data_IF_416303829313
#
_entry.id   IF_416303829313
#
_cell.length_a   1.000
_cell.length_b   1.000
_cell.length_c   1.000
_cell.angle_alpha   90.00
_cell.angle_beta   90.00
_cell.angle_gamma   90.00
#
_symmetry.space_group_name_H-M   'P 1'
#
loop_
_entity.id
_entity.type
_entity.pdbx_description
1 polymer ?
#
# COMPACT_ATOMS: atom_id res chain seq x y z
N UNK A 1 -5.84 15.63 39.06
CA UNK A 1 -4.35 15.84 38.45
C UNK A 1 -4.84 15.26 37.00
N UNK A 2 -4.74 16.32 35.91
CA UNK A 2 -4.68 16.31 34.56
C UNK A 2 -3.60 15.50 34.00
N UNK A 3 -4.18 14.06 33.76
CA UNK A 3 -2.70 13.66 32.88
C UNK A 3 -2.91 14.27 31.40
N UNK A 4 -2.16 15.14 31.17
CA UNK A 4 -1.73 15.26 29.81
C UNK A 4 -1.13 14.54 29.00
N UNK A 5 -2.11 13.45 28.17
CA UNK A 5 -1.90 12.85 27.05
C UNK A 5 -1.23 13.74 25.97
N UNK A 6 -0.28 14.13 25.90
CA UNK A 6 0.98 14.22 24.67
C UNK A 6 0.63 12.79 23.77
N UNK A 7 -0.35 13.04 22.90
CA UNK A 7 -0.72 11.96 22.18
C UNK A 7 0.68 12.01 21.18
N UNK A 8 2.03 11.47 21.38
CA UNK A 8 2.92 11.76 20.49
C UNK A 8 2.85 11.29 19.21
N UNK A 9 1.98 12.09 18.55
CA UNK A 9 1.76 11.58 16.86
C UNK A 9 3.06 11.04 16.31
N UNK A 10 2.98 9.95 16.06
CA UNK A 10 4.23 9.75 15.34
C UNK A 10 4.13 10.36 14.45
N UNK A 11 5.44 10.36 13.99
CA UNK A 11 5.76 10.88 12.60
C UNK A 11 5.37 10.02 11.32
N UNK A 12 4.99 10.68 10.56
CA UNK A 12 4.64 9.74 9.14
C UNK A 12 5.39 8.52 8.98
N UNK A 13 7.12 9.19 8.63
CA UNK A 13 7.79 8.44 8.64
C UNK A 13 8.13 7.30 9.75
N UNK A 14 7.38 6.91 10.77
CA UNK A 14 7.90 5.87 11.70
C UNK A 14 6.58 5.32 12.03
N UNK A 15 5.89 5.42 10.78
CA UNK A 15 4.37 4.61 10.67
C UNK A 15 4.88 3.18 9.93
N UNK A 16 4.63 1.95 10.10
CA UNK A 16 4.98 1.20 9.67
C UNK A 16 6.09 0.24 11.23
N UNK A 17 5.77 -1.34 10.91
CA UNK A 17 6.72 -2.30 11.69
C UNK A 17 7.04 -3.44 10.81
N UNK A 18 7.80 -4.14 11.22
CA UNK A 18 8.20 -5.00 10.60
C UNK A 18 7.28 -6.51 11.25
N UNK A 19 6.34 -7.16 10.64
CA UNK A 19 5.73 -7.99 11.39
C UNK A 19 6.18 -9.61 11.73
N UNK A 20 6.65 -10.14 10.49
CA UNK A 20 7.19 -11.28 9.88
C UNK A 20 6.50 -11.58 9.39
N UNK A 21 7.11 -13.01 8.70
CA UNK A 21 6.15 -13.82 7.36
C UNK A 21 4.95 -14.59 8.21
N UNK A 22 5.20 -15.30 9.02
CA UNK A 22 4.57 -15.84 10.02
C UNK A 22 2.61 -15.24 10.26
N UNK A 23 3.04 -13.83 11.06
CA UNK A 23 2.27 -13.07 10.99
C UNK A 23 1.57 -12.27 10.01
N UNK A 24 2.17 -12.19 9.00
CA UNK A 24 1.89 -11.36 7.81
C UNK A 24 0.85 -12.58 7.22
N UNK A 25 1.74 -13.96 7.08
CA UNK A 25 0.33 -14.62 6.78
C UNK A 25 -1.00 -14.81 6.70
N UNK A 26 -0.50 -15.09 8.34
CA UNK A 26 -2.00 -15.03 8.93
C UNK A 26 -3.29 -14.20 9.07
N UNK A 27 -2.72 -12.83 8.78
CA UNK A 27 -3.40 -11.56 8.92
C UNK A 27 -4.18 -11.72 7.32
N UNK A 28 -3.63 -11.98 6.29
CA UNK A 28 -3.74 -12.21 4.87
C UNK A 28 -4.72 -13.33 4.87
N UNK A 29 -4.48 -14.59 5.29
CA UNK A 29 -5.73 -15.75 5.49
C UNK A 29 -6.72 -15.34 6.33
N UNK A 30 -6.42 -14.76 7.48
CA UNK A 30 -7.79 -14.29 8.08
C UNK A 30 -8.86 -13.19 7.48
N UNK A 31 -8.04 -12.50 6.23
CA UNK A 31 -8.81 -11.39 5.86
C UNK A 31 -9.59 -12.24 4.69
N UNK A 32 -8.42 -12.78 3.79
CA UNK A 32 -9.37 -13.80 2.73
C UNK A 32 -10.37 -14.11 2.96
N UNK A 33 -10.48 -15.08 4.24
CA UNK A 33 -11.91 -16.05 4.90
C UNK A 33 -12.87 -14.88 4.93
N UNK A 34 -12.52 -13.59 5.36
CA UNK A 34 -13.42 -12.84 5.94
C UNK A 34 -14.84 -12.41 4.24
N UNK A 35 -13.64 -12.18 3.58
CA UNK A 35 -14.05 -11.24 2.36
C UNK A 35 -13.70 -12.75 1.14
N UNK A 36 -14.29 -13.44 1.06
CA UNK A 36 -13.78 -14.07 -0.45
C UNK A 36 -14.13 -13.64 -1.92
N UNK A 37 -14.96 -12.75 -2.16
CA UNK A 37 -15.25 -11.93 -2.74
C UNK A 37 -14.44 -10.55 -3.19
N UNK A 38 -13.50 -10.32 -2.47
CA UNK A 38 -12.42 -9.40 -2.45
C UNK A 38 -11.37 -9.49 -2.94
N UNK A 39 -10.78 -8.14 -3.83
CA UNK A 39 -9.18 -8.48 -4.47
C UNK A 39 -8.28 -9.23 -3.50
N UNK A 40 -7.30 -10.20 -3.98
CA UNK A 40 -6.62 -11.13 -3.15
C UNK A 40 -5.47 -10.25 -3.00
N UNK A 41 -4.88 -9.71 -3.86
CA UNK A 41 -3.70 -8.60 -3.76
C UNK A 41 -3.43 -7.37 -4.81
N UNK A 42 -2.72 -6.47 -4.55
CA UNK A 42 -2.66 -5.42 -5.59
C UNK A 42 -1.25 -5.59 -5.75
N UNK A 43 -0.36 -5.55 -7.38
CA UNK A 43 0.59 -5.36 -6.99
C UNK A 43 0.85 -4.03 -7.81
N UNK A 44 1.69 -3.54 -7.36
CA UNK A 44 2.47 -2.15 -7.06
C UNK A 44 3.90 -2.32 -7.54
N UNK A 45 4.17 -1.64 -8.79
CA UNK A 45 5.20 -1.72 -9.46
C UNK A 45 6.33 -0.41 -8.76
N UNK A 46 7.71 -1.36 -8.14
CA UNK A 46 8.80 0.00 -7.49
C UNK A 46 8.83 1.51 -8.02
N UNK A 47 8.68 1.67 -9.22
CA UNK A 47 9.44 2.24 -10.43
C UNK A 47 8.05 3.93 -10.02
N UNK A 48 7.05 3.25 -9.96
CA UNK A 48 5.62 4.55 -9.03
C UNK A 48 6.02 4.74 -7.69
N UNK A 49 6.08 3.79 -6.80
CA UNK A 49 6.76 3.67 -5.32
C UNK A 49 7.68 4.95 -5.49
N UNK A 50 8.78 4.64 -6.39
CA UNK A 50 9.74 5.51 -6.21
C UNK A 50 9.61 6.69 -6.49
N UNK A 51 8.92 7.19 -7.66
CA UNK A 51 8.92 8.44 -8.13
C UNK A 51 7.75 9.02 -6.89
N UNK A 52 6.90 8.44 -6.37
CA UNK A 52 5.90 9.34 -5.26
C UNK A 52 6.77 9.25 -4.48
N UNK A 53 7.58 8.49 -3.83
CA UNK A 53 8.45 8.78 -2.76
C UNK A 53 9.91 9.99 -2.92
N UNK A 54 10.21 10.00 -4.35
CA UNK A 54 10.95 10.75 -4.82
C UNK A 54 10.31 12.64 -5.11
N UNK A 55 9.10 13.12 -4.50
CA UNK A 55 8.65 13.98 -4.68
C UNK A 55 8.81 14.84 -3.14
N UNK A 56 9.31 15.95 -3.36
CA UNK A 56 9.87 17.17 -2.09
C UNK A 56 9.27 16.76 -1.02
N UNK A 57 9.57 16.83 -0.29
CA UNK A 57 9.13 16.86 1.29
C UNK A 57 8.12 15.43 1.47
N UNK A 58 8.17 14.57 0.38
CA UNK A 58 7.48 13.40 0.75
C UNK A 58 8.54 12.30 1.67
N UNK A 59 7.21 12.01 2.83
CA UNK A 59 7.72 11.19 4.18
C UNK A 59 7.25 9.87 4.07
N UNK A 60 5.86 9.42 3.75
CA UNK A 60 4.86 8.40 3.17
C UNK A 60 4.31 8.09 2.07
N UNK A 61 3.52 7.25 1.91
CA UNK A 61 2.95 6.81 1.21
C UNK A 61 1.27 6.40 2.12
N UNK A 62 -0.07 7.12 1.15
CA UNK A 62 -1.09 6.65 1.76
C UNK A 62 -2.30 5.85 0.17
N UNK A 63 -2.99 5.09 0.62
CA UNK A 63 -3.60 3.97 -0.06
C UNK A 63 -5.07 4.70 0.60
N UNK A 64 -5.61 4.91 -0.09
CA UNK A 64 -7.36 4.17 -0.58
C UNK A 64 -7.87 3.49 -1.21
N UNK A 65 -8.86 3.14 -0.66
CA UNK A 65 -9.34 2.15 -1.12
C UNK A 65 -10.74 2.59 -2.07
N UNK A 66 -10.61 2.55 -4.01
CA UNK A 66 -11.47 3.16 -5.06
C UNK A 66 -11.95 2.19 -5.29
N UNK A 67 -12.70 2.57 -6.62
CA UNK A 67 -13.35 2.20 -7.21
C UNK A 67 -13.27 3.03 -8.62
N UNK A 68 -12.55 1.96 -9.99
CA UNK A 68 -12.73 2.42 -11.12
C UNK A 68 -13.61 2.52 -12.18
N UNK A 69 -13.61 3.14 -13.06
CA UNK A 69 -14.44 3.27 -14.16
C UNK A 69 -15.56 2.53 -14.08
N UNK A 70 -14.62 0.97 -14.09
CA UNK A 70 -15.68 -0.16 -14.66
C UNK A 70 -16.45 -0.53 -13.00
N UNK A 71 -16.67 0.08 -12.11
CA UNK A 71 -17.31 -0.41 -10.49
C UNK A 71 -16.76 -1.45 -10.04
N UNK A 72 -15.19 -1.55 -10.00
CA UNK A 72 -14.03 -2.41 -9.86
C UNK A 72 -13.28 -1.93 -8.64
N UNK A 73 -13.45 -2.29 -7.36
CA UNK A 73 -12.38 -2.05 -6.05
C UNK A 73 -11.07 -2.66 -6.63
N UNK A 74 -10.67 -0.89 -6.94
CA UNK A 74 -8.66 -0.52 -7.03
C UNK A 74 -8.45 0.28 -5.33
N UNK A 75 -6.98 0.15 -5.75
CA UNK A 75 -6.49 1.25 -4.52
C UNK A 75 -5.63 2.55 -5.84
N UNK A 76 -5.73 3.51 -5.03
CA UNK A 76 -5.05 4.93 -5.38
C UNK A 76 -4.22 5.05 -4.03
N UNK A 77 -3.37 5.58 -4.56
CA UNK A 77 -2.30 6.04 -3.50
C UNK A 77 -1.26 7.06 -3.87
N UNK A 78 -0.93 7.88 -2.57
CA UNK A 78 -0.75 9.46 -3.40
C UNK A 78 0.70 9.33 -1.83
N UNK A 79 1.48 10.30 -2.38
CA UNK A 79 2.39 10.96 -0.90
C UNK A 79 2.30 12.25 -0.37
N UNK A 80 2.63 11.70 1.08
CA UNK A 80 2.02 12.43 2.12
C UNK A 80 3.31 13.08 2.46
N UNK A 81 3.29 14.32 3.25
CA UNK A 81 4.33 15.40 3.45
C UNK A 81 4.25 14.95 4.86
N UNK A 82 5.75 16.01 5.77
CA UNK A 82 5.82 15.59 7.50
C UNK A 82 4.24 16.25 8.51
N UNK A 83 3.54 16.63 7.53
CA UNK A 83 2.49 16.82 8.89
C UNK A 83 1.16 16.31 8.37
N UNK A 84 1.26 15.15 7.43
CA UNK A 84 0.33 13.73 7.02
C UNK A 84 -0.84 14.68 5.88
N UNK A 85 -0.48 15.11 4.86
CA UNK A 85 -1.52 16.01 4.15
C UNK A 85 -0.93 15.31 2.76
N UNK A 86 -1.71 15.36 1.77
CA UNK A 86 -0.94 15.00 0.44
C UNK A 86 -0.52 15.66 -0.43
N UNK A 87 0.33 15.21 -0.78
CA UNK A 87 1.03 15.80 -2.27
C UNK A 87 0.35 15.85 -3.43
N UNK A 88 -0.62 17.05 -4.07
CA UNK A 88 -1.07 17.32 -4.96
C UNK A 88 -0.52 18.42 -6.02
N UNK A 89 0.06 18.55 -5.33
CA UNK A 89 0.76 19.71 -5.82
C UNK A 89 1.99 20.23 -5.30
N UNK A 90 3.43 20.05 -6.10
CA UNK A 90 4.63 20.85 -5.22
C UNK A 90 5.47 22.04 -5.98
N UNK A 91 6.18 22.92 -5.36
CA UNK A 91 7.24 24.01 -5.95
C UNK A 91 8.21 23.18 -6.28
N UNK A 92 8.89 23.15 -7.08
CA UNK A 92 10.52 22.93 -7.31
C UNK A 92 11.10 24.36 -7.91
N UNK A 93 11.86 24.92 -7.33
CA UNK A 93 13.00 25.59 -8.01
C UNK A 93 13.87 25.17 -9.16
N UNK A 94 13.75 26.12 -10.07
CA UNK A 94 14.49 25.41 -11.36
C UNK A 94 15.97 26.02 -11.02
N UNK A 95 17.35 25.37 -12.23
CA UNK A 95 18.56 25.84 -11.94
C UNK A 95 18.40 27.39 -12.63
N UNK A 96 17.26 28.14 -13.06
CA UNK A 96 17.21 28.80 -13.62
C UNK A 96 16.69 29.98 -12.21
N UNK A 97 16.66 29.21 -11.08
CA UNK A 97 15.98 29.88 -10.01
C UNK A 97 14.36 30.86 -10.56
N UNK A 98 13.42 30.00 -10.87
CA UNK A 98 12.36 30.34 -11.70
C UNK A 98 11.37 29.16 -10.42
N UNK A 99 10.49 29.66 -9.79
CA UNK A 99 9.38 28.96 -9.27
C UNK A 99 8.28 28.30 -10.35
N UNK A 100 8.66 26.45 -10.17
CA UNK A 100 7.91 26.18 -11.29
C UNK A 100 6.94 25.23 -10.34
N UNK A 101 5.57 24.90 -10.58
CA UNK A 101 4.43 24.28 -9.67
C UNK A 101 4.45 23.13 -10.87
N UNK A 102 4.47 21.63 -9.98
CA UNK A 102 4.72 20.53 -10.40
C UNK A 102 3.27 20.01 -10.13
N UNK A 103 2.55 18.76 -10.91
CA UNK A 103 1.27 18.24 -10.21
C UNK A 103 2.03 17.30 -9.31
N UNK A 104 1.49 17.01 -8.10
CA UNK A 104 1.56 15.68 -7.10
C UNK A 104 1.34 14.28 -7.79
N UNK A 105 1.78 13.33 -7.52
CA UNK A 105 1.50 12.07 -8.26
C UNK A 105 0.57 11.51 -7.13
N UNK A 106 -0.76 11.17 -7.94
CA UNK A 106 -1.75 9.82 -7.64
C UNK A 106 -1.98 8.78 -8.76
N UNK A 107 -1.49 7.79 -8.35
CA UNK A 107 -1.56 6.40 -8.90
C UNK A 107 -2.63 5.46 -8.99
N UNK A 108 -2.51 4.98 -10.00
CA UNK A 108 -3.83 3.73 -9.67
C UNK A 108 -3.45 3.32 -11.55
N UNK A 109 -4.64 2.02 -11.51
CA UNK A 109 -4.10 0.87 -12.74
C UNK A 109 -3.17 -0.43 -11.89
N UNK A 110 -3.49 -0.75 -10.72
CA UNK A 110 -2.80 -1.85 -10.25
C UNK A 110 -3.51 -3.26 -10.86
N UNK A 111 -2.03 -3.67 -11.72
CA UNK A 111 -2.82 -5.21 -12.07
C UNK A 111 -3.36 -6.22 -10.62
N UNK A 112 -4.41 -6.81 -10.97
CA UNK A 112 -4.94 -7.53 -9.91
C UNK A 112 -4.23 -8.92 -10.24
N UNK A 113 -3.80 -9.75 -9.48
CA UNK A 113 -3.56 -11.02 -9.92
C UNK A 113 -4.97 -11.91 -9.01
N UNK A 114 -4.97 -12.58 -10.39
CA UNK A 114 -6.61 -13.07 -10.35
C UNK A 114 -6.79 -14.33 -9.42
N UNK A 115 -8.02 -13.82 -8.52
CA UNK A 115 -8.21 -14.61 -7.51
C UNK A 115 -8.18 -16.30 -7.14
N UNK A 116 -7.46 -16.70 -8.38
CA UNK A 116 -7.12 -18.55 -8.07
C UNK A 116 -5.90 -18.40 -7.33
N UNK A 117 -6.51 -18.96 -6.35
CA UNK A 117 -5.36 -19.45 -5.18
C UNK A 117 -4.60 -20.71 -5.98
N UNK A 118 -3.52 -20.56 -5.65
CA UNK A 118 -3.03 -21.52 -6.37
C UNK A 118 -3.69 -23.01 -5.52
N UNK A 119 -4.12 -24.04 -6.18
CA UNK A 119 -5.12 -25.35 -6.43
C UNK A 119 -3.59 -26.31 -5.79
N UNK A 120 -3.85 -26.34 -4.41
CA UNK A 120 -2.52 -27.49 -4.23
C UNK A 120 -2.42 -28.76 -5.68
N UNK A 121 -1.35 -29.10 -5.75
CA UNK A 121 -1.51 -29.83 -7.06
C UNK A 121 -1.81 -31.28 -6.34
N UNK A 122 -3.25 -31.61 -6.61
CA UNK A 122 -3.34 -33.04 -5.76
C UNK A 122 -2.64 -34.22 -6.62
N UNK A 123 -1.90 -34.83 -6.30
CA UNK A 123 -0.84 -35.39 -6.74
C UNK A 123 -0.14 -36.38 -5.72
N UNK A 124 -1.00 -36.85 -4.57
CA UNK A 124 -0.32 -37.56 -3.64
C UNK A 124 -1.19 -37.00 -2.00
N UNK A 125 -1.81 -37.88 -1.51
CA UNK A 125 -2.14 -37.98 0.39
C UNK A 125 -2.62 -36.70 0.52
N UNK A 126 -4.01 -37.02 1.07
CA UNK A 126 -4.38 -35.76 1.63
C UNK A 126 -3.90 -35.98 3.04
N UNK A 127 -3.20 -34.58 3.31
CA UNK A 127 -2.85 -34.23 4.67
C UNK A 127 -3.46 -32.82 4.97
N UNK A 128 -4.46 -32.12 5.79
CA UNK A 128 -5.23 -31.07 5.90
C UNK A 128 -4.47 -30.22 5.97
N UNK A 129 -2.91 -29.91 6.00
CA UNK A 129 -2.18 -29.01 6.62
C UNK A 129 -1.23 -28.72 5.09
N UNK A 130 -1.66 -28.77 4.31
CA UNK A 130 -0.10 -28.29 3.37
C UNK A 130 -0.81 -26.97 2.44
N UNK A 131 -0.95 -26.27 3.60
CA UNK A 131 -0.64 -24.74 2.87
C UNK A 131 0.27 -23.87 2.80
N UNK A 132 1.48 -24.50 1.71
CA UNK A 132 2.56 -24.15 1.17
C UNK A 132 2.52 -23.03 0.60
N UNK A 133 2.12 -21.75 0.79
CA UNK A 133 2.43 -20.44 0.52
C UNK A 133 3.26 -20.06 -0.24
N UNK A 134 3.59 -19.88 -1.31
CA UNK A 134 4.71 -19.25 -1.85
C UNK A 134 4.36 -17.94 -2.09
N UNK A 135 5.06 -17.17 -1.24
CA UNK A 135 5.44 -15.84 -2.05
C UNK A 135 6.57 -16.22 -3.32
N UNK A 136 6.30 -16.46 -4.37
CA UNK A 136 7.26 -16.04 -5.03
C UNK A 136 7.30 -14.42 -5.97
#
# INVERSE_FOLDING_TARGET
MMQNELITKRTIEAIGEEIGYELGAQMVKDYQVANPQDSYCYVIGRNIIETILAQPGCVGIQFYNAYNEMGEKTLVYVGLDADGKTIIEYSTVTKEGQLSFEKGIVADRIERRPTSRPVPTTDGGAGVDDWNWTID
#
